data_IF_675052411431
#
_entry.id   IF_675052411431
#
_cell.length_a   1.000
_cell.length_b   1.000
_cell.length_c   1.000
_cell.angle_alpha   90.00
_cell.angle_beta   90.00
_cell.angle_gamma   90.00
#
_symmetry.space_group_name_H-M   'P 1'
#
loop_
_entity.id
_entity.type
_entity.pdbx_description
1 polymer ?
#
# COMPACT_ATOMS: atom_id res chain seq x y z
N UNK A 1 5.95 22.64 38.47
CA UNK A 1 5.86 21.38 37.86
C UNK A 1 6.18 21.97 36.06
N UNK A 2 6.85 21.92 35.57
CA UNK A 2 7.43 22.08 33.45
C UNK A 2 5.82 21.47 33.32
N UNK A 3 5.30 22.40 32.60
CA UNK A 3 3.94 21.89 31.50
C UNK A 3 4.50 21.62 30.20
N UNK A 4 4.89 20.67 29.72
CA UNK A 4 5.14 19.97 28.31
C UNK A 4 4.46 20.66 27.48
N UNK A 5 5.27 21.33 26.19
CA UNK A 5 5.27 22.35 25.40
C UNK A 5 5.06 21.49 24.09
N UNK A 6 5.08 20.42 24.02
CA UNK A 6 4.53 19.85 22.77
C UNK A 6 3.31 19.19 22.55
N UNK A 7 2.18 20.41 23.13
CA UNK A 7 1.08 19.74 23.46
C UNK A 7 0.17 20.82 22.48
N UNK A 8 0.58 22.19 22.25
CA UNK A 8 -0.11 23.07 21.55
C UNK A 8 0.30 23.88 20.99
N UNK A 9 1.55 23.64 20.32
CA UNK A 9 1.71 23.34 18.48
C UNK A 9 1.07 23.01 17.58
N UNK A 10 0.42 23.70 16.52
CA UNK A 10 -0.44 23.34 15.60
C UNK A 10 0.72 22.58 14.59
N UNK A 11 1.99 22.94 14.49
CA UNK A 11 2.61 22.75 13.21
C UNK A 11 3.66 21.66 13.47
N UNK A 12 3.24 20.92 14.93
CA UNK A 12 4.30 19.68 15.34
C UNK A 12 2.94 18.57 15.19
N UNK A 13 2.20 18.67 14.68
CA UNK A 13 1.26 17.31 14.39
C UNK A 13 1.12 17.42 13.06
N UNK A 14 1.18 16.21 12.18
CA UNK A 14 1.51 15.15 11.25
C UNK A 14 -0.23 15.92 10.09
N UNK A 15 -0.95 15.53 11.35
CA UNK A 15 -2.64 15.28 10.79
C UNK A 15 -2.86 17.02 10.49
N UNK A 16 -2.25 18.20 11.08
CA UNK A 16 -2.82 19.64 10.85
C UNK A 16 -2.32 20.24 10.25
N UNK A 17 -1.10 19.68 9.78
CA UNK A 17 -0.75 19.60 8.40
C UNK A 17 -0.73 19.26 7.37
N UNK A 18 -1.42 17.89 7.39
CA UNK A 18 -2.28 17.51 6.46
C UNK A 18 -3.29 17.49 5.79
N UNK A 19 -4.20 18.39 7.00
CA UNK A 19 -5.68 19.21 6.97
C UNK A 19 -5.17 20.52 5.76
N UNK A 20 -4.75 21.63 6.71
CA UNK A 20 -4.32 22.37 5.74
C UNK A 20 -3.94 22.31 4.36
N UNK A 21 -3.00 21.23 3.76
CA UNK A 21 -2.19 21.08 3.06
C UNK A 21 -3.70 20.95 1.68
N UNK A 22 -4.68 19.99 2.19
CA UNK A 22 -5.88 19.34 1.47
C UNK A 22 -6.29 20.56 0.85
N UNK A 23 -6.77 22.13 1.64
CA UNK A 23 -7.44 23.02 1.19
C UNK A 23 -6.61 24.02 0.24
N UNK A 24 -5.46 24.31 0.09
CA UNK A 24 -4.66 24.93 -0.96
C UNK A 24 -4.49 24.10 -2.31
N UNK A 25 -5.88 25.21 -3.32
CA UNK A 25 -5.64 25.01 -4.48
C UNK A 25 -4.26 24.38 -5.43
N UNK A 26 -4.08 23.27 -5.65
CA UNK A 26 -3.16 22.99 -6.62
C UNK A 26 -2.73 23.54 -7.61
N UNK A 27 -2.29 24.58 -7.42
CA UNK A 27 -1.41 25.79 -9.01
C UNK A 27 0.05 24.90 -9.45
N UNK A 28 0.02 23.87 -9.56
CA UNK A 28 1.47 23.62 -10.07
C UNK A 28 2.23 23.87 -11.83
N UNK A 29 3.23 24.39 -11.51
CA UNK A 29 3.82 25.04 -12.49
C UNK A 29 3.94 23.43 -13.48
N UNK A 30 3.32 23.90 -15.52
CA UNK A 30 4.21 22.92 -16.19
C UNK A 30 5.67 22.70 -16.00
N UNK A 31 5.49 21.19 -15.74
CA UNK A 31 6.99 20.68 -15.77
C UNK A 31 8.09 21.35 -17.47
N UNK A 32 9.45 21.55 -17.79
CA UNK A 32 10.00 21.81 -18.29
C UNK A 32 10.06 20.53 -19.16
N UNK A 33 10.22 20.46 -20.74
CA UNK A 33 10.40 19.10 -21.36
C UNK A 33 11.84 18.50 -20.74
N UNK A 34 11.63 17.44 -20.89
CA UNK A 34 12.67 16.39 -20.34
C UNK A 34 13.51 15.33 -21.00
N UNK A 35 14.41 15.10 -21.09
CA UNK A 35 15.78 14.50 -22.05
C UNK A 35 15.71 13.28 -22.06
N UNK A 36 14.78 12.20 -20.74
CA UNK A 36 14.32 10.48 -21.04
C UNK A 36 13.17 10.05 -20.55
N UNK A 37 12.75 9.09 -20.86
CA UNK A 37 11.65 8.32 -20.56
C UNK A 37 12.11 7.88 -18.83
N UNK A 38 13.24 7.21 -18.57
CA UNK A 38 13.33 7.15 -17.52
C UNK A 38 13.74 7.82 -16.61
N UNK A 39 13.83 9.13 -16.51
CA UNK A 39 13.33 10.51 -15.32
C UNK A 39 12.44 10.29 -15.07
N UNK A 40 11.09 9.76 -15.54
CA UNK A 40 9.65 9.88 -15.69
C UNK A 40 8.97 9.14 -14.55
N UNK A 41 9.19 7.69 -13.87
CA UNK A 41 8.48 7.09 -13.42
C UNK A 41 8.12 7.58 -12.36
N UNK A 42 8.56 8.01 -11.10
CA UNK A 42 8.49 8.19 -9.54
C UNK A 42 8.82 9.38 -9.39
N UNK A 43 7.60 9.95 -8.37
CA UNK A 43 7.92 11.41 -7.50
C UNK A 43 8.81 10.61 -6.43
N UNK A 44 9.62 11.30 -6.37
CA UNK A 44 10.83 11.41 -5.19
C UNK A 44 10.11 11.01 -3.94
N UNK A 45 10.72 10.80 -2.85
CA UNK A 45 9.70 10.46 -1.38
C UNK A 45 9.92 11.93 -0.72
N UNK A 46 10.76 12.69 -1.17
CA UNK A 46 10.76 13.83 -1.45
C UNK A 46 9.56 14.97 -1.72
N UNK A 47 8.95 14.55 -3.38
CA UNK A 47 8.22 15.26 -3.85
C UNK A 47 6.81 15.01 -3.01
N UNK A 48 6.70 13.54 -2.53
CA UNK A 48 5.23 12.99 -2.22
C UNK A 48 5.15 13.71 -0.35
N UNK A 49 6.25 13.30 0.16
CA UNK A 49 6.52 13.85 1.38
C UNK A 49 5.97 15.54 1.23
N UNK A 50 6.62 16.09 0.60
CA UNK A 50 6.44 17.66 0.06
C UNK A 50 4.94 17.83 0.06
N UNK A 51 4.27 16.67 -0.96
CA UNK A 51 2.91 17.37 -0.98
C UNK A 51 1.74 16.94 0.09
N UNK A 52 2.19 16.06 0.40
CA UNK A 52 1.40 15.53 2.05
C UNK A 52 1.85 16.29 3.11
N UNK A 53 2.81 16.93 3.39
CA UNK A 53 3.23 17.79 4.74
C UNK A 53 2.59 19.02 4.49
N UNK A 54 2.97 19.53 2.80
CA UNK A 54 2.53 20.94 2.68
C UNK A 54 3.79 21.76 2.69
N UNK A 55 4.85 21.09 2.83
CA UNK A 55 6.24 21.52 3.34
C UNK A 55 6.43 22.46 1.54
N UNK A 56 7.05 23.53 1.64
CA UNK A 56 7.05 24.27 0.12
C UNK A 56 8.79 24.43 0.10
N UNK A 57 9.41 23.66 -0.96
CA UNK A 57 10.62 23.87 -0.68
C UNK A 57 11.12 25.56 -0.83
N UNK A 58 11.75 26.09 0.01
CA UNK A 58 12.51 27.25 -0.64
C UNK A 58 12.98 27.82 -1.80
N UNK A 59 12.45 29.33 -1.71
CA UNK A 59 12.71 29.70 -2.78
C UNK A 59 14.35 29.55 -3.55
N UNK A 60 14.31 29.11 -5.21
CA UNK A 60 15.28 28.36 -5.59
C UNK A 60 16.95 29.43 -5.22
N UNK A 61 17.94 29.69 -5.24
CA UNK A 61 18.77 30.05 -4.91
C UNK A 61 19.32 30.16 -6.09
N UNK A 62 20.37 31.55 -6.19
CA UNK A 62 20.73 32.12 -7.51
C UNK A 62 21.98 31.00 -8.10
N UNK A 63 22.03 29.38 -7.52
CA UNK A 63 22.90 28.14 -7.34
C UNK A 63 22.40 27.11 -7.78
N UNK A 64 20.72 27.13 -7.60
CA UNK A 64 19.88 26.25 -7.71
C UNK A 64 20.30 24.74 -8.75
N UNK A 65 21.32 24.91 -9.69
CA UNK A 65 21.57 24.06 -10.84
C UNK A 65 21.58 22.59 -10.02
N UNK A 66 20.50 21.67 -10.89
CA UNK A 66 20.86 20.48 -10.63
C UNK A 66 22.31 19.88 -10.34
N UNK A 67 22.89 19.49 -9.50
CA UNK A 67 23.61 18.85 -9.31
C UNK A 67 23.42 17.41 -8.95
N UNK A 68 24.40 16.27 -10.08
CA UNK A 68 24.50 14.91 -9.11
C UNK A 68 25.29 14.81 -8.31
N UNK A 69 25.01 14.54 -7.08
CA UNK A 69 25.87 14.24 -5.77
C UNK A 69 26.21 12.62 -5.19
N UNK A 70 26.83 12.29 -4.48
CA UNK A 70 26.86 10.95 -3.87
C UNK A 70 26.18 10.92 -2.57
N UNK A 71 25.98 9.83 -1.71
CA UNK A 71 25.32 9.93 -1.11
C UNK A 71 25.25 10.45 0.13
N UNK A 72 26.77 11.55 0.44
CA UNK A 72 27.56 12.75 1.43
C UNK A 72 27.38 13.48 1.31
N UNK A 73 27.26 14.38 -0.46
CA UNK A 73 26.07 15.18 -0.96
C UNK A 73 27.64 15.69 -1.42
N UNK A 74 28.69 15.14 -1.70
CA UNK A 74 29.56 15.34 -2.92
C UNK A 74 29.22 15.77 -4.14
N UNK A 75 29.17 17.07 -4.67
CA UNK A 75 28.98 16.59 -6.32
C UNK A 75 29.70 15.84 -7.02
N UNK A 76 29.40 15.11 -7.97
CA UNK A 76 29.92 14.32 -9.19
C UNK A 76 30.25 15.52 -10.58
N UNK A 77 31.35 15.52 -10.69
CA UNK A 77 31.62 16.20 -12.22
C UNK A 77 30.85 15.54 -13.03
N UNK A 78 31.14 13.74 -13.30
CA UNK A 78 30.63 13.42 -14.39
C UNK A 78 29.83 11.72 -14.19
N UNK A 79 28.33 12.03 -14.32
CA UNK A 79 27.65 10.91 -13.24
C UNK A 79 27.90 9.44 -14.33
N UNK A 80 28.41 9.84 -15.55
CA UNK A 80 28.11 9.12 -16.85
C UNK A 80 29.36 8.01 -17.08
N UNK A 81 30.61 8.77 -16.14
CA UNK A 81 31.89 8.44 -16.68
C UNK A 81 32.46 7.42 -15.41
N UNK A 82 32.97 6.32 -15.43
CA UNK A 82 33.84 5.96 -14.03
C UNK A 82 34.94 6.54 -14.56
N UNK A 83 36.12 7.15 -13.23
CA UNK A 83 37.45 7.20 -12.96
C UNK A 83 37.93 5.72 -13.87
N UNK A 84 38.89 5.66 -14.69
CA UNK A 84 39.72 4.82 -15.40
C UNK A 84 41.73 5.16 -15.50
N UNK A 85 42.30 4.25 -15.82
CA UNK A 85 43.48 4.80 -16.21
C UNK A 85 43.80 3.69 -17.37
N UNK A 86 44.12 4.09 -18.34
CA UNK A 86 43.93 3.16 -19.27
C UNK A 86 42.40 2.34 -20.17
N UNK A 87 41.58 2.91 -20.15
CA UNK A 87 40.08 2.23 -19.88
C UNK A 87 39.58 1.41 -18.66
N UNK A 88 40.72 1.35 -17.58
CA UNK A 88 40.72 -0.08 -17.21
C UNK A 88 39.98 1.47 -15.38
N UNK A 89 38.42 0.64 -14.94
CA UNK A 89 38.24 1.71 -14.03
C UNK A 89 39.10 1.16 -12.36
N UNK A 90 39.06 2.35 -11.91
CA UNK A 90 39.94 2.19 -10.52
C UNK A 90 39.32 2.13 -9.37
N UNK A 91 40.02 1.41 -8.19
CA UNK A 91 39.18 1.43 -6.85
C UNK A 91 39.20 2.27 -6.12
N UNK A 92 39.99 3.51 -6.39
CA UNK A 92 40.04 5.14 -5.82
C UNK A 92 38.66 5.48 -6.14
N UNK A 93 37.54 5.04 -7.28
CA UNK A 93 36.42 5.86 -7.57
C UNK A 93 35.20 5.31 -6.61
N UNK A 94 34.86 5.67 -5.61
CA UNK A 94 33.99 5.76 -4.53
C UNK A 94 32.75 5.29 -4.88
N UNK A 95 32.22 6.69 -6.22
CA UNK A 95 31.06 7.04 -6.65
C UNK A 95 30.85 6.06 -7.47
N UNK A 96 31.38 5.26 -8.27
CA UNK A 96 31.18 4.17 -8.69
C UNK A 96 30.93 2.82 -7.60
N UNK A 97 31.34 2.59 -7.00
CA UNK A 97 31.05 1.80 -5.61
C UNK A 97 29.93 2.22 -5.05
N UNK A 98 29.78 3.59 -4.67
CA UNK A 98 28.34 3.28 -4.25
C UNK A 98 27.06 3.54 -4.66
N UNK A 99 27.50 3.59 -6.12
CA UNK A 99 26.35 3.19 -7.32
C UNK A 99 26.10 1.93 -7.01
N UNK A 100 26.89 1.39 -7.23
CA UNK A 100 26.52 0.27 -7.55
C UNK A 100 26.47 -0.62 -5.92
N UNK A 101 26.50 -0.39 -5.38
CA UNK A 101 26.24 -0.88 -3.89
C UNK A 101 24.68 -0.54 -3.74
N UNK A 102 24.28 0.44 -3.73
CA UNK A 102 22.98 0.80 -3.62
C UNK A 102 22.16 -0.01 -4.62
N UNK A 103 22.31 -0.16 -5.95
CA UNK A 103 22.03 -0.67 -7.08
C UNK A 103 21.79 -2.15 -6.65
N UNK A 104 22.99 -2.87 -5.81
CA UNK A 104 22.69 -4.30 -5.32
C UNK A 104 22.04 -4.89 -4.40
N UNK A 105 21.59 -3.74 -3.45
CA UNK A 105 21.21 -3.83 -2.54
C UNK A 105 19.23 -3.04 -2.40
N UNK A 106 18.75 -2.74 -4.16
CA UNK A 106 17.74 -1.95 -4.26
C UNK A 106 16.00 -2.89 -3.74
N UNK A 107 16.61 -4.16 -4.54
CA UNK A 107 15.70 -5.11 -4.07
C UNK A 107 15.23 -5.91 -2.76
N UNK A 108 14.57 -5.25 -2.19
CA UNK A 108 13.48 -6.00 -0.39
C UNK A 108 13.18 -6.86 -0.99
N UNK A 109 13.16 -8.27 0.45
CA UNK A 109 12.13 -9.01 0.30
C UNK A 109 10.92 -8.35 -0.16
N UNK A 110 9.74 -9.33 -1.34
CA UNK A 110 8.54 -8.72 -1.31
C UNK A 110 7.40 -9.54 -0.40
N UNK A 111 6.74 -9.37 0.16
CA UNK A 111 5.61 -9.94 1.08
C UNK A 111 5.47 -11.35 0.47
N UNK A 112 4.90 -12.14 1.36
CA UNK A 112 5.18 -13.63 1.17
C UNK A 112 3.90 -13.92 0.85
N UNK A 113 3.12 -13.32 1.26
CA UNK A 113 1.63 -13.11 0.32
C UNK A 113 0.92 -11.87 -0.08
N UNK A 114 0.14 -11.45 -1.29
CA UNK A 114 0.01 -10.10 -1.44
C UNK A 114 1.25 -8.96 -2.10
N UNK A 115 2.36 -9.69 -2.91
CA UNK A 115 3.56 -9.00 -2.96
C UNK A 115 2.95 -7.75 -4.10
N UNK A 116 2.40 -8.52 -5.20
CA UNK A 116 1.60 -7.48 -6.82
C UNK A 116 0.95 -7.03 -6.07
N UNK A 117 0.61 -5.59 -6.24
CA UNK A 117 -0.43 -4.32 -5.88
C UNK A 117 -0.24 -2.91 -6.31
N UNK A 118 -1.33 -2.38 -5.74
CA UNK A 118 -1.36 -1.12 -5.97
C UNK A 118 -2.03 -0.06 -4.79
N UNK A 119 -1.31 0.93 -4.36
CA UNK A 119 -1.68 1.82 -3.51
C UNK A 119 -1.98 3.34 -3.72
N UNK A 120 -3.38 3.83 -2.70
CA UNK A 120 -3.62 5.12 -3.12
C UNK A 120 -4.00 5.50 -1.57
N UNK A 121 -3.65 7.26 -1.51
CA UNK A 121 -4.20 8.15 -0.15
C UNK A 121 -5.21 8.46 -0.53
N UNK A 122 -6.51 8.77 0.43
CA UNK A 122 -7.60 9.23 0.54
C UNK A 122 -8.02 9.59 1.93
N UNK A 123 -9.55 9.10 2.10
CA UNK A 123 -9.97 9.65 3.82
C UNK A 123 -10.97 8.89 3.67
N UNK A 124 -11.28 8.68 5.02
CA UNK A 124 -12.94 7.79 5.29
C UNK A 124 -13.42 9.42 6.12
N UNK A 125 -14.71 9.15 5.93
CA UNK A 125 -15.47 10.29 6.51
C UNK A 125 -16.79 9.50 6.57
N UNK A 126 -17.24 9.65 8.14
CA UNK A 126 -17.90 8.92 9.07
C UNK A 126 -19.34 9.94 8.70
N UNK A 127 -20.40 9.15 8.14
CA UNK A 127 -21.49 9.55 7.50
C UNK A 127 -22.53 9.37 8.57
N UNK A 128 -22.81 8.72 9.11
CA UNK A 128 -24.23 8.22 10.10
C UNK A 128 -23.29 7.78 11.71
N UNK A 129 -24.42 8.46 12.53
CA UNK A 129 -24.06 8.39 14.14
C UNK A 129 -23.79 7.12 14.19
N UNK A 130 -22.77 6.31 14.81
CA UNK A 130 -22.72 5.12 15.58
C UNK A 130 -22.29 5.01 16.59
N UNK A 131 -21.63 5.96 17.55
CA UNK A 131 -21.41 6.12 18.90
C UNK A 131 -22.16 5.41 19.69
N UNK A 132 -23.23 5.07 19.80
CA UNK A 132 -24.15 4.28 20.40
C UNK A 132 -23.39 2.62 20.04
N UNK A 133 -22.85 2.41 19.08
CA UNK A 133 -22.40 0.83 18.94
C UNK A 133 -20.80 0.45 19.13
N UNK A 134 -20.03 2.19 18.96
CA UNK A 134 -18.60 2.22 19.42
C UNK A 134 -17.97 3.45 19.45
N UNK A 135 -16.69 3.17 20.40
CA UNK A 135 -16.21 4.46 20.80
C UNK A 135 -15.03 4.99 19.92
N UNK A 136 -14.93 3.99 19.08
CA UNK A 136 -13.74 4.43 17.90
C UNK A 136 -13.49 5.89 17.29
N UNK A 137 -12.29 6.09 17.36
CA UNK A 137 -12.09 7.97 17.21
C UNK A 137 -12.45 8.12 15.76
N UNK A 138 -12.27 7.26 14.49
CA UNK A 138 -12.49 7.63 13.07
C UNK A 138 -14.20 7.80 12.77
N UNK A 139 -14.88 7.06 13.90
CA UNK A 139 -16.49 7.17 14.38
C UNK A 139 -17.11 7.86 15.16
N UNK A 140 -16.58 8.74 15.29
CA UNK A 140 -16.45 9.72 16.70
C UNK A 140 -17.67 10.70 16.41
N UNK A 141 -18.02 11.41 15.06
CA UNK A 141 -19.10 12.07 14.93
C UNK A 141 -19.40 11.74 13.09
N UNK A 142 -20.53 12.05 13.03
CA UNK A 142 -20.92 12.14 11.68
C UNK A 142 -19.93 13.66 10.63
N UNK A 143 -19.53 13.39 9.49
CA UNK A 143 -18.55 14.11 9.24
C UNK A 143 -17.34 14.46 9.55
N UNK A 144 -16.76 13.28 10.33
CA UNK A 144 -15.45 13.17 10.71
C UNK A 144 -14.88 12.45 9.76
N UNK A 145 -13.24 13.05 9.27
CA UNK A 145 -12.65 12.90 7.99
C UNK A 145 -11.11 12.21 8.10
N UNK A 146 -11.06 10.95 8.30
CA UNK A 146 -9.99 10.14 8.75
C UNK A 146 -8.86 10.05 7.52
N UNK A 147 -7.99 10.55 7.35
CA UNK A 147 -6.88 10.45 6.92
C UNK A 147 -6.33 8.19 6.17
N UNK A 148 -6.94 7.79 5.23
CA UNK A 148 -6.58 6.85 4.72
C UNK A 148 -5.76 6.36 4.00
N UNK A 149 -4.93 5.24 3.87
CA UNK A 149 -4.05 4.62 2.90
C UNK A 149 -4.72 3.19 2.74
N UNK A 150 -5.31 2.39 0.87
CA UNK A 150 -5.79 1.41 1.08
C UNK A 150 -4.34 0.96 -0.33
N UNK A 151 -3.94 -0.45 -0.15
CA UNK A 151 -3.15 -1.16 -0.62
C UNK A 151 -4.40 -1.94 -0.90
N UNK A 152 -4.54 -2.28 -2.25
CA UNK A 152 -4.89 -3.71 -3.32
C UNK A 152 -3.83 -4.94 -3.63
N UNK A 153 -4.09 -5.86 -3.89
CA UNK A 153 -2.91 -6.84 -4.58
C UNK A 153 -3.74 -8.23 -4.79
N UNK A 154 -3.37 -9.31 -5.59
CA UNK A 154 -3.38 -10.42 -5.83
C UNK A 154 -3.14 -11.25 -4.55
N UNK A 155 -2.45 -12.32 -4.46
CA UNK A 155 -2.45 -13.10 -2.99
C UNK A 155 -1.56 -13.89 -3.27
N UNK A 156 -1.38 -15.01 -4.13
CA UNK A 156 -0.40 -16.00 -3.59
C UNK A 156 1.03 -16.04 -4.95
N UNK A 157 0.79 -15.05 -5.85
CA UNK A 157 2.26 -15.34 -6.63
C UNK A 157 3.13 -14.07 -6.53
N UNK A 158 3.63 -13.94 -7.45
CA UNK A 158 5.23 -13.24 -7.10
C UNK A 158 4.43 -11.81 -7.39
N UNK A 159 5.38 -10.97 -7.38
CA UNK A 159 5.49 -9.23 -7.79
C UNK A 159 4.91 -9.10 -9.31
N UNK A 160 5.62 -9.77 -9.78
CA UNK A 160 5.25 -10.34 -11.31
C UNK A 160 4.09 -10.88 -11.87
N UNK A 161 3.62 -11.33 -10.94
CA UNK A 161 1.91 -11.89 -11.12
C UNK A 161 1.16 -10.62 -12.11
N UNK A 162 0.62 -11.15 -12.93
CA UNK A 162 -0.92 -10.04 -13.92
C UNK A 162 -1.43 -9.27 -12.45
N UNK A 163 -2.14 -8.18 -12.40
CA UNK A 163 -2.92 -7.55 -11.95
C UNK A 163 -4.81 -8.35 -12.39
N UNK A 164 -4.44 -9.03 -13.60
CA UNK A 164 -6.00 -9.43 -13.70
C UNK A 164 -5.94 -11.43 -13.77
N UNK A 165 -4.74 -11.49 -13.74
CA UNK A 165 -4.83 -13.32 -13.33
C UNK A 165 -5.71 -13.45 -12.14
N UNK A 166 -6.49 -14.74 -12.17
CA UNK A 166 -7.45 -15.09 -11.50
C UNK A 166 -7.32 -15.04 -10.36
N UNK A 167 -7.50 -15.10 -8.91
CA UNK A 167 -6.85 -14.84 -7.47
C UNK A 167 -7.91 -13.91 -6.77
N UNK A 168 -7.29 -14.24 -5.44
CA UNK A 168 -8.95 -13.55 -4.52
C UNK A 168 -7.55 -12.03 -4.89
N UNK A 169 -8.46 -11.11 -4.20
CA UNK A 169 -8.03 -9.46 -4.27
C UNK A 169 -8.07 -9.00 -2.63
N UNK A 170 -6.53 -8.38 -2.18
CA UNK A 170 -6.17 -7.74 -1.23
C UNK A 170 -6.90 -6.66 -1.14
N UNK A 171 -7.85 -6.45 0.43
CA UNK A 171 -8.01 -4.86 0.26
C UNK A 171 -7.71 -4.83 1.27
N UNK A 172 -6.56 -3.72 1.95
CA UNK A 172 -6.53 -3.77 3.26
C UNK A 172 -6.38 -2.02 3.30
N UNK A 173 -6.98 -1.50 4.34
CA UNK A 173 -6.89 -0.61 4.51
C UNK A 173 -6.70 -0.13 5.97
N UNK A 174 -5.65 1.48 5.89
CA UNK A 174 -5.08 1.45 7.18
C UNK A 174 -5.54 3.11 7.16
N UNK A 175 -6.45 3.14 8.14
CA UNK A 175 -7.06 4.76 9.12
C UNK A 175 -5.75 5.16 10.30
N UNK A 176 -5.62 6.69 9.62
CA UNK A 176 -4.85 7.54 10.09
C UNK A 176 -5.80 8.01 11.54
N UNK A 177 -5.85 7.60 13.02
CA UNK A 177 -6.85 7.84 13.93
C UNK A 177 -6.19 8.71 15.00
N UNK A 178 -6.76 9.80 15.86
CA UNK A 178 -6.24 10.23 16.85
C UNK A 178 -5.59 9.40 17.80
N UNK A 179 -6.21 7.65 17.81
CA UNK A 179 -6.01 7.21 18.77
C UNK A 179 -5.23 6.34 18.56
N UNK A 180 -4.29 5.99 17.24
CA UNK A 180 -3.13 4.90 16.54
C UNK A 180 -3.80 4.81 15.27
N UNK A 181 -3.24 4.04 14.44
CA UNK A 181 -3.41 3.71 13.00
C UNK A 181 -4.46 2.48 13.15
N UNK A 182 -5.42 2.83 12.65
CA UNK A 182 -6.44 1.24 12.96
C UNK A 182 -6.14 0.65 11.33
N UNK A 183 -6.01 -0.68 11.81
CA UNK A 183 -5.97 -1.59 10.03
C UNK A 183 -7.16 -2.27 9.94
N UNK A 184 -7.70 -2.37 8.51
CA UNK A 184 -8.63 -3.51 8.62
C UNK A 184 -8.04 -3.82 7.35
N UNK A 185 -7.67 -5.01 7.36
CA UNK A 185 -7.14 -5.93 6.34
C UNK A 185 -7.92 -7.05 6.10
N UNK A 186 -8.71 -6.93 4.73
CA UNK A 186 -9.26 -7.27 4.26
C UNK A 186 -9.21 -8.18 2.76
N UNK A 187 -10.70 -8.89 2.23
CA UNK A 187 -10.14 -9.26 1.10
C UNK A 187 -11.36 -8.66 0.15
N UNK A 188 -11.24 -9.23 -1.07
CA UNK A 188 -12.88 -9.11 -2.13
C UNK A 188 -13.52 -10.28 -1.82
N UNK A 189 -12.97 -11.36 -0.81
CA UNK A 189 -14.10 -12.25 -0.44
C UNK A 189 -14.74 -11.55 0.63
N UNK A 190 -15.88 -11.97 0.99
CA UNK A 190 -15.88 -12.43 2.25
C UNK A 190 -15.88 -13.23 3.46
N UNK A 191 -15.32 -14.58 2.92
CA UNK A 191 -14.94 -15.24 3.43
C UNK A 191 -13.18 -16.10 3.04
N UNK A 192 -13.00 -17.14 3.61
CA UNK A 192 -11.60 -17.45 3.08
C UNK A 192 -11.67 -19.04 3.17
N UNK A 193 -10.61 -19.76 2.84
CA UNK A 193 -10.61 -20.97 2.15
C UNK A 193 -10.32 -21.86 3.51
N UNK A 194 -9.97 -21.46 5.21
CA UNK A 194 -9.91 -22.02 5.88
C UNK A 194 -10.38 -21.25 7.14
N UNK A 195 -10.92 -21.99 8.81
CA UNK A 195 -11.75 -21.50 9.53
C UNK A 195 -10.04 -21.67 10.57
N UNK A 196 -9.47 -22.59 10.35
CA UNK A 196 -8.58 -22.43 11.50
C UNK A 196 -7.06 -21.83 11.04
N UNK A 197 -6.18 -20.92 11.33
CA UNK A 197 -5.16 -20.20 10.97
C UNK A 197 -4.16 -21.10 11.32
N UNK A 198 -4.27 -22.65 11.80
CA UNK A 198 -3.27 -23.99 11.54
C UNK A 198 -3.12 -24.70 10.10
N UNK A 199 -4.01 -24.02 9.04
CA UNK A 199 -4.21 -24.47 7.41
C UNK A 199 -4.16 -23.65 6.50
N UNK A 200 -3.74 -22.50 7.08
CA UNK A 200 -3.67 -21.21 6.14
C UNK A 200 -2.21 -21.29 5.26
N UNK A 201 -0.91 -21.75 6.27
CA UNK A 201 0.29 -21.97 5.17
C UNK A 201 -0.10 -22.64 4.22
N UNK A 202 -1.00 -23.96 4.51
CA UNK A 202 -1.34 -25.47 3.64
C UNK A 202 -2.17 -24.52 2.66
N UNK A 203 -3.16 -23.80 2.14
CA UNK A 203 -3.86 -23.00 1.63
C UNK A 203 -3.32 -22.08 0.86
N UNK A 204 -2.01 -21.31 0.70
CA UNK A 204 -1.35 -20.91 0.46
C UNK A 204 -0.29 -21.42 -0.83
N UNK A 205 0.49 -22.70 -0.18
CA UNK A 205 0.62 -23.69 -1.03
C UNK A 205 0.17 -24.37 -1.77
N UNK A 206 -0.73 -24.67 -1.65
CA UNK A 206 -1.97 -25.14 -2.72
C UNK A 206 -2.28 -24.29 -3.76
N UNK A 207 -1.94 -23.23 -3.78
CA UNK A 207 -2.04 -22.30 -4.66
C UNK A 207 -0.77 -21.53 -5.00
N UNK A 208 0.24 -22.02 -4.69
CA UNK A 208 1.60 -21.53 -4.88
C UNK A 208 2.16 -22.31 -6.37
N UNK A 209 3.34 -21.95 -6.75
CA UNK A 209 4.16 -22.67 -7.79
C UNK A 209 4.67 -23.99 -7.39
N UNK A 210 4.37 -25.32 -7.86
CA UNK A 210 5.23 -26.32 -7.63
C UNK A 210 6.49 -26.02 -7.01
N UNK A 211 7.34 -26.72 -5.65
CA UNK A 211 8.37 -26.60 -5.57
C UNK A 211 9.36 -27.15 -6.49
N UNK A 212 9.02 -28.21 -7.25
CA UNK A 212 10.30 -29.50 -7.81
C UNK A 212 10.00 -28.55 -9.31
N UNK A 213 9.15 -27.94 -9.95
CA UNK A 213 9.69 -27.23 -11.01
C UNK A 213 9.32 -25.66 -11.45
N UNK A 214 8.23 -24.97 -10.06
CA UNK A 214 8.57 -23.84 -10.36
C UNK A 214 6.80 -23.49 -11.05
N UNK A 215 6.13 -24.68 -11.78
CA UNK A 215 5.30 -24.13 -12.82
C UNK A 215 3.89 -24.13 -11.19
N UNK A 216 2.69 -23.72 -12.32
CA UNK A 216 1.43 -23.75 -11.86
C UNK A 216 1.09 -24.93 -11.44
N UNK A 217 0.06 -25.05 -10.16
CA UNK A 217 -0.04 -26.29 -10.09
C UNK A 217 -2.06 -26.24 -9.62
N UNK A 218 -2.62 -27.19 -10.67
CA UNK A 218 -3.78 -27.05 -10.20
C UNK A 218 -4.11 -28.42 -9.23
N UNK A 219 -2.88 -29.45 -9.85
CA UNK A 219 -3.95 -31.05 -9.02
C UNK A 219 -3.42 -30.09 -7.44
N UNK A 220 -2.60 -29.56 -6.64
CA UNK A 220 -2.69 -28.98 -5.57
C UNK A 220 -3.36 -28.35 -5.02
N UNK A 221 -4.05 -27.58 -6.02
CA UNK A 221 -5.27 -26.85 -5.71
C UNK A 221 -7.00 -27.62 -5.29
N UNK A 222 -6.92 -28.46 -6.25
CA UNK A 222 -7.80 -29.68 -6.40
C UNK A 222 -7.83 -30.06 -5.04
N UNK A 223 -6.29 -30.69 -5.04
CA UNK A 223 -6.27 -31.45 -3.60
C UNK A 223 -6.53 -31.14 -2.31
N UNK A 224 -6.49 -29.67 -1.86
CA UNK A 224 -7.14 -29.38 -0.77
C UNK A 224 -8.38 -29.09 -0.93
N UNK A 225 -9.26 -28.68 -2.11
CA UNK A 225 -10.94 -28.67 -1.94
C UNK A 225 -11.54 -30.07 -1.85
N UNK A 226 -10.57 -30.77 -2.10
CA UNK A 226 -10.85 -32.14 -1.97
C UNK A 226 -11.02 -32.39 -0.70
N UNK A 227 -9.95 -32.15 0.24
CA UNK A 227 -9.89 -32.88 1.19
C UNK A 227 -9.87 -32.03 2.39
N UNK A 228 -10.43 -30.80 2.32
CA UNK A 228 -11.09 -29.73 3.12
C UNK A 228 -12.37 -29.01 2.57
N UNK A 229 -13.18 -29.51 2.78
CA UNK A 229 -14.39 -29.44 2.39
C UNK A 229 -15.12 -28.14 2.50
N UNK A 230 -14.42 -27.53 4.29
CA UNK A 230 -14.75 -26.06 4.34
C UNK A 230 -13.77 -24.98 3.54
N UNK A 231 -13.34 -25.25 2.53
CA UNK A 231 -12.33 -24.45 1.48
C UNK A 231 -13.53 -24.28 0.29
N UNK A 232 -14.41 -24.85 0.26
CA UNK A 232 -15.28 -24.93 -1.11
C UNK A 232 -16.13 -23.74 -0.95
N UNK A 233 -16.66 -23.07 -0.29
CA UNK A 233 -17.23 -21.26 -0.31
C UNK A 233 -16.11 -20.56 -0.70
N UNK A 234 -15.45 -20.69 -0.47
CA UNK A 234 -13.73 -19.50 -1.18
C UNK A 234 -13.35 -19.80 -2.49
N UNK A 235 -13.74 -21.66 -2.44
CA UNK A 235 -12.87 -22.43 -3.44
C UNK A 235 -14.11 -21.53 -5.20
N UNK A 236 -15.55 -21.68 -4.65
CA UNK A 236 -16.55 -21.25 -5.65
C UNK A 236 -16.63 -19.75 -5.74
N UNK A 237 -16.29 -19.17 -4.99
CA UNK A 237 -15.76 -17.72 -5.55
C UNK A 237 -14.44 -17.58 -6.00
N UNK A 238 -13.30 -18.39 -5.97
CA UNK A 238 -12.37 -18.45 -6.69
C UNK A 238 -12.14 -18.44 -8.02
N UNK A 239 -13.18 -19.80 -8.61
CA UNK A 239 -13.61 -19.82 -9.76
C UNK A 239 -15.07 -19.35 -10.63
N UNK A 240 -15.58 -18.39 -10.00
CA UNK A 240 -16.34 -17.60 -10.47
C UNK A 240 -15.91 -16.28 -11.09
N UNK A 241 -16.61 -15.28 -11.74
CA UNK A 241 -16.16 -13.87 -12.45
C UNK A 241 -15.47 -13.58 -10.66
N UNK A 242 -15.75 -13.23 -9.67
CA UNK A 242 -15.13 -12.70 -8.21
C UNK A 242 -13.48 -12.96 -8.28
N UNK A 243 -13.38 -14.09 -8.99
CA UNK A 243 -11.78 -14.25 -9.12
C UNK A 243 -11.16 -13.04 -10.33
N UNK A 244 -11.69 -12.80 -10.69
CA UNK A 244 -11.07 -11.47 -12.25
C UNK A 244 -11.89 -10.51 -12.16
N UNK A 245 -11.79 -9.82 -11.08
CA UNK A 245 -12.03 -8.28 -11.19
C UNK A 245 -11.76 -7.32 -12.32
N UNK A 246 -12.87 -6.09 -12.85
CA UNK A 246 -12.40 -5.37 -14.05
C UNK A 246 -11.37 -4.40 -12.74
N UNK A 247 -10.28 -4.65 -12.56
CA UNK A 247 -9.43 -3.37 -11.63
C UNK A 247 -9.68 -2.96 -10.54
N UNK A 248 -9.22 -2.04 -9.68
CA UNK A 248 -9.46 -1.82 -8.09
C UNK A 248 -10.89 -1.68 -7.80
N UNK A 249 -10.90 -0.79 -8.93
CA UNK A 249 -12.54 0.34 -8.56
C UNK A 249 -13.82 -0.24 -8.52
N UNK A 250 -13.72 -0.97 -9.08
CA UNK A 250 -14.94 -1.88 -9.36
C UNK A 250 -15.16 -2.92 -8.80
N UNK A 251 -13.88 -3.34 -7.70
CA UNK A 251 -14.21 -4.54 -6.81
C UNK A 251 -14.73 -4.09 -5.61
N UNK A 252 -15.65 -4.85 -4.40
CA UNK A 252 -15.70 -4.84 -3.55
C UNK A 252 -14.55 -5.20 -1.94
N UNK A 253 -14.81 -4.57 -1.09
CA UNK A 253 -13.60 -4.94 0.23
C UNK A 253 -14.75 -5.82 1.26
N UNK A 254 -14.17 -6.86 1.60
CA UNK A 254 -14.76 -7.10 2.91
C UNK A 254 -13.52 -7.35 4.28
N UNK A 255 -13.78 -7.30 5.27
CA UNK A 255 -13.32 -7.48 6.93
C UNK A 255 -13.05 -8.78 6.85
N UNK A 256 -13.68 -9.91 5.88
CA UNK A 256 -13.82 -11.40 6.40
C UNK A 256 -14.30 -12.10 7.85
N UNK A 257 -13.37 -11.26 8.64
CA UNK A 257 -14.05 -11.74 9.92
C UNK A 257 -14.91 -11.20 10.61
N UNK A 258 -15.44 -12.07 12.01
CA UNK A 258 -15.76 -11.04 13.01
C UNK A 258 -15.22 -10.54 13.50
N UNK A 259 -15.57 -9.10 13.77
CA UNK A 259 -15.05 -8.39 14.56
C UNK A 259 -15.76 -7.83 16.21
N UNK A 260 -15.08 -6.84 16.89
CA UNK A 260 -16.06 -6.33 18.14
C UNK A 260 -16.18 -4.91 18.36
N UNK A 261 -17.08 -4.58 18.10
CA UNK A 261 -17.12 -2.98 18.79
C UNK A 261 -17.57 -3.04 20.13
N UNK A 262 -17.22 -2.12 20.74
CA UNK A 262 -17.60 -1.52 22.35
C UNK A 262 -17.45 -0.28 21.76
N UNK A 263 -18.85 0.30 23.06
CA UNK A 263 -19.23 1.61 23.03
C UNK A 263 -18.64 2.24 24.47
N UNK A 264 -18.81 3.51 24.77
CA UNK A 264 -18.55 4.45 25.68
C UNK A 264 -19.18 3.46 27.47
N UNK A 265 -20.05 2.95 26.67
CA UNK A 265 -19.91 2.36 28.22
C UNK A 265 -19.93 1.19 28.65
N UNK A 266 -19.16 0.51 27.43
CA UNK A 266 -18.39 -0.74 27.32
C UNK A 266 -19.37 -1.88 27.20
N UNK A 267 -20.71 -1.59 26.31
CA UNK A 267 -21.08 -2.67 25.88
C UNK A 267 -20.81 -2.97 24.55
N UNK A 268 -20.81 -4.16 23.94
CA UNK A 268 -20.67 -4.67 22.75
C UNK A 268 -21.08 -5.48 21.90
N UNK A 269 -21.31 -5.18 20.25
CA UNK A 269 -21.73 -5.44 19.58
C UNK A 269 -21.01 -6.46 18.38
N UNK A 270 -21.44 -7.11 17.99
CA UNK A 270 -20.56 -7.83 16.74
C UNK A 270 -20.74 -7.17 15.13
N UNK A 271 -19.68 -6.98 14.46
CA UNK A 271 -19.85 -6.18 12.92
C UNK A 271 -19.15 -7.52 12.01
N UNK A 272 -19.30 -6.79 10.90
CA UNK A 272 -18.72 -7.39 9.67
C UNK A 272 -18.19 -5.89 8.79
N UNK A 273 -16.93 -5.88 8.57
CA UNK A 273 -16.89 -4.66 7.39
C UNK A 273 -16.89 -5.11 6.08
N UNK A 274 -18.10 -4.02 5.85
CA UNK A 274 -18.07 -4.03 4.06
C UNK A 274 -17.66 -2.60 2.92
N UNK A 275 -16.98 -2.88 2.28
CA UNK A 275 -16.58 -1.54 1.43
C UNK A 275 -17.25 -1.98 0.26
N UNK A 276 -18.45 -1.32 0.13
CA UNK A 276 -19.18 -1.14 -1.26
C UNK A 276 -18.67 -0.31 -2.34
N UNK A 277 -17.62 -0.68 -3.21
CA UNK A 277 -17.79 -0.08 -4.38
C UNK A 277 -19.26 1.14 -4.67
N UNK A 278 -19.07 1.94 -4.96
CA UNK A 278 -19.58 2.89 -5.52
C UNK A 278 -20.85 3.12 -6.57
N UNK A 279 -19.16 2.64 -7.62
CA UNK A 279 -20.09 1.92 -8.87
C UNK A 279 -20.41 0.79 -9.20
N UNK A 280 -20.89 0.13 -8.82
CA UNK A 280 -21.38 -1.48 -8.68
C UNK A 280 -19.38 -2.25 -8.82
N UNK A 281 -20.31 -3.40 -8.83
CA UNK A 281 -19.12 -5.18 -8.66
C UNK A 281 -18.71 -4.87 -10.53
N UNK A 282 -17.36 -4.95 -11.09
CA UNK A 282 -17.45 -5.51 -12.16
C UNK A 282 -16.47 -6.34 -12.52
N UNK A 283 -16.63 -7.18 -13.24
CA UNK A 283 -15.43 -8.79 -13.48
C UNK A 283 -15.24 -8.95 -14.72
N UNK A 284 -13.83 -9.36 -15.52
CA UNK A 284 -13.81 -10.13 -16.29
C UNK A 284 -14.85 -11.33 -16.63
N UNK A 285 -15.21 -11.59 -17.86
CA UNK A 285 -15.91 -13.68 -17.91
C UNK A 285 -14.61 -14.08 -18.75
N UNK A 286 -14.40 -15.17 -18.28
CA UNK A 286 -13.74 -15.79 -19.39
C UNK A 286 -14.01 -16.17 -20.92
#
# INVERSE_FOLDING_TARGET
>A
MNVNSNQVDPAQHPLRATAMAIGSQVTGERRAPRVSHMQSANEGPADIIGKVSGAVPGGKREDDGPYFTNNEGHPLPDPAHSKTVGGIPVASDIHLFQKQQTFNRSKNLERMVHPCGSGAFGFFECTHDVTDLTKADFLSSVGEKTPAFVRFSTVTFGREFPDEGRNPRGFAIKLYTMEGNQDIVGLNFPVFFCRDPLQGPDVIRSQSRNPSNFLLDFDALFDLLANTPESNHAGLMFFSDHGTPQGWRFNHGYGCHTFKWVNKEGRFVYVKYHFIAKHGQKQFTD
#
